data_IF_906682378947
#
_entry.id   IF_906682378947
#
_cell.length_a   1.000
_cell.length_b   1.000
_cell.length_c   1.000
_cell.angle_alpha   90.00
_cell.angle_beta   90.00
_cell.angle_gamma   90.00
#
_symmetry.space_group_name_H-M   'P 1'
#
loop_
_entity.id
_entity.type
_entity.pdbx_description
1 polymer ?
#
# COMPACT_ATOMS: atom_id res chain seq x y z
N UNK A 1 -1.52 -12.17 13.79
CA UNK A 1 -2.21 -11.82 12.90
C UNK A 1 -2.01 -11.90 11.51
N UNK A 2 -2.91 -11.90 11.29
CA UNK A 2 -2.52 -11.72 9.52
C UNK A 2 -1.81 -11.26 8.71
N UNK A 3 -1.75 -11.26 7.96
CA UNK A 3 -0.96 -10.15 7.03
C UNK A 3 -1.99 -8.99 6.47
N UNK A 4 -3.31 -9.92 6.23
CA UNK A 4 -4.56 -8.66 6.28
C UNK A 4 -4.82 -7.97 7.10
N UNK A 5 -4.68 -8.26 8.41
CA UNK A 5 -4.98 -7.44 9.59
C UNK A 5 -3.51 -6.62 9.77
N UNK A 6 -2.52 -6.97 9.51
CA UNK A 6 -1.36 -6.01 9.42
C UNK A 6 -1.86 -4.57 8.58
N UNK A 7 -1.99 -4.87 7.07
CA UNK A 7 -2.15 -4.24 6.34
C UNK A 7 -3.72 -2.98 6.74
N UNK A 8 -4.94 -3.60 7.47
CA UNK A 8 -5.62 -2.56 8.12
C UNK A 8 -5.43 -1.98 8.75
N UNK A 9 -4.41 -2.42 9.78
CA UNK A 9 -3.97 -1.61 10.73
C UNK A 9 -2.90 -0.88 10.14
N UNK A 10 -2.17 -0.95 9.41
CA UNK A 10 -1.00 0.40 9.08
C UNK A 10 -2.13 1.60 7.70
N UNK A 11 -3.47 1.27 7.16
CA UNK A 11 -4.05 1.89 6.96
C UNK A 11 -4.99 2.72 7.60
N UNK A 12 -5.36 1.93 9.08
CA UNK A 12 -6.17 3.09 9.45
C UNK A 12 -5.21 4.15 10.98
N UNK A 13 -4.29 3.68 10.70
CA UNK A 13 -2.77 4.22 11.41
C UNK A 13 -2.76 5.72 10.27
N UNK A 14 -2.67 5.21 9.20
CA UNK A 14 -2.41 6.34 8.59
C UNK A 14 -3.89 7.34 7.85
N UNK A 15 -4.70 6.86 8.75
CA UNK A 15 -6.37 7.37 8.21
C UNK A 15 -6.58 7.28 7.09
N UNK A 16 -6.38 6.49 6.14
CA UNK A 16 -6.72 6.15 4.93
C UNK A 16 -7.55 5.02 4.51
N UNK A 17 -8.13 3.98 5.58
CA UNK A 17 -8.73 2.73 5.61
C UNK A 17 -10.17 2.92 5.38
N UNK A 18 -10.54 2.03 4.55
CA UNK A 18 -12.00 1.73 3.92
C UNK A 18 -12.35 0.20 3.76
N UNK A 19 -13.55 0.04 4.47
CA UNK A 19 -13.47 -1.25 3.73
C UNK A 19 -13.87 -1.92 2.23
N UNK A 20 -13.96 -0.98 0.98
CA UNK A 20 -13.85 -0.95 -0.11
C UNK A 20 -12.56 -1.74 -0.52
N UNK A 21 -11.31 -1.50 0.29
CA UNK A 21 -10.24 -1.42 -0.02
C UNK A 21 -9.62 -3.09 0.74
N UNK A 22 -10.59 -3.43 1.37
CA UNK A 22 -10.48 -5.48 1.37
C UNK A 22 -10.50 -6.38 1.09
N UNK A 23 -10.88 -6.42 -0.77
CA UNK A 23 -10.79 -6.85 -1.71
C UNK A 23 -9.28 -6.99 -2.38
N UNK A 24 -8.64 -5.96 -2.27
CA UNK A 24 -7.35 -5.44 -2.55
C UNK A 24 -6.35 -5.75 -1.56
N UNK A 25 -6.37 -5.59 -0.39
CA UNK A 25 -5.95 -5.95 0.57
C UNK A 25 -5.97 -7.48 0.30
N UNK A 26 -6.50 -8.63 0.55
CA UNK A 26 -6.79 -9.70 0.00
C UNK A 26 -5.76 -10.03 -0.89
N UNK A 27 -5.94 -9.52 -1.92
CA UNK A 27 -4.96 -9.63 -3.58
C UNK A 27 -3.65 -9.53 -3.09
N UNK A 28 -3.20 -8.66 -2.28
CA UNK A 28 -2.38 -7.91 -1.84
C UNK A 28 -1.51 -9.19 -1.20
N UNK A 29 -2.11 -9.46 0.18
CA UNK A 29 -1.57 -10.54 0.74
C UNK A 29 -1.48 -11.94 -0.03
N UNK A 30 -2.51 -12.42 -0.65
CA UNK A 30 -2.02 -12.92 -1.29
C UNK A 30 -0.75 -12.99 -2.26
N UNK A 31 -0.78 -12.10 -3.04
CA UNK A 31 0.92 -12.16 -4.11
C UNK A 31 2.15 -12.21 -2.65
N UNK A 32 2.07 -11.23 -1.62
CA UNK A 32 3.16 -11.83 -1.13
C UNK A 32 3.71 -13.08 -0.53
N UNK A 33 1.97 -13.97 -0.01
CA UNK A 33 2.17 -15.46 0.15
C UNK A 33 3.30 -16.18 -0.80
N UNK A 34 2.34 -15.65 -2.00
CA UNK A 34 3.19 -16.49 -3.29
C UNK A 34 4.22 -16.12 -3.56
N UNK A 35 4.84 -14.78 -3.43
CA UNK A 35 6.28 -14.39 -3.29
C UNK A 35 7.37 -14.96 -2.55
N UNK A 36 7.18 -15.60 -1.32
CA UNK A 36 7.50 -16.09 -0.40
C UNK A 36 7.97 -17.57 -0.40
N UNK A 37 6.80 -18.39 -0.85
CA UNK A 37 7.20 -19.20 -1.35
C UNK A 37 8.03 -19.58 -2.90
N UNK A 38 7.81 -18.17 -3.60
CA UNK A 38 8.65 -18.49 -4.74
C UNK A 38 10.34 -18.27 -4.30
N UNK A 39 10.26 -17.32 -3.17
CA UNK A 39 11.44 -17.17 -2.70
C UNK A 39 12.28 -17.92 -2.09
N UNK A 40 11.40 -19.29 -1.72
CA UNK A 40 11.77 -20.09 -0.58
C UNK A 40 12.10 -21.64 -1.70
N UNK A 41 11.76 -21.73 -2.89
CA UNK A 41 11.86 -22.59 -4.19
C UNK A 41 12.94 -22.42 -4.62
N UNK A 42 13.00 -21.11 -4.96
CA UNK A 42 14.39 -19.92 -5.54
C UNK A 42 15.37 -20.84 -4.90
N UNK A 43 15.47 -20.51 -3.77
CA UNK A 43 16.77 -20.80 -2.81
C UNK A 43 16.96 -21.88 -2.83
N UNK A 44 15.81 -22.86 -2.77
CA UNK A 44 15.89 -24.94 -2.93
C UNK A 44 16.96 -25.53 -4.20
N UNK A 45 16.76 -24.01 -5.49
CA UNK A 45 17.67 -24.57 -6.44
C UNK A 45 19.06 -24.19 -6.46
N UNK A 46 20.06 -23.16 -5.27
CA UNK A 46 21.32 -23.61 -5.32
C UNK A 46 22.05 -24.27 -5.16
N UNK A 47 23.01 -24.72 -6.02
CA UNK A 47 24.13 -25.80 -5.49
C UNK A 47 24.51 -26.11 -4.22
N UNK A 48 25.31 -26.89 -3.81
CA UNK A 48 25.67 -26.92 -2.51
C UNK A 48 26.99 -26.14 -2.47
N UNK A 49 26.72 -25.34 -1.31
CA UNK A 49 27.79 -24.20 -1.32
C UNK A 49 28.10 -22.74 -1.78
N UNK A 50 26.82 -23.06 -3.00
CA UNK A 50 26.73 -22.01 -3.45
C UNK A 50 25.62 -21.16 -3.66
N UNK A 51 24.69 -20.57 -4.39
CA UNK A 51 23.54 -19.23 -4.90
C UNK A 51 23.03 -19.64 -5.52
N UNK A 52 22.16 -19.32 -5.60
CA UNK A 52 20.47 -19.77 -6.70
C UNK A 52 20.76 -18.67 -8.02
N UNK A 53 20.96 -19.27 -8.75
CA UNK A 53 21.04 -18.62 -10.49
C UNK A 53 19.76 -17.87 -10.29
N UNK A 54 20.14 -16.52 -10.74
CA UNK A 54 19.09 -15.17 -11.35
C UNK A 54 18.63 -15.46 -12.54
N UNK A 55 19.35 -17.04 -13.60
CA UNK A 55 18.51 -17.16 -14.65
C UNK A 55 17.64 -18.53 -14.60
N UNK A 56 17.06 -18.93 -12.93
CA UNK A 56 16.18 -19.66 -12.56
C UNK A 56 14.72 -19.39 -13.03
N UNK A 57 13.95 -20.06 -13.69
CA UNK A 57 12.67 -19.56 -13.51
C UNK A 57 11.98 -18.80 -12.43
N UNK A 58 12.16 -19.72 -11.52
CA UNK A 58 11.79 -18.99 -9.93
C UNK A 58 11.79 -17.78 -9.88
N UNK A 59 13.13 -17.24 -9.84
CA UNK A 59 13.32 -15.68 -9.87
C UNK A 59 12.79 -14.64 -10.97
N UNK A 60 12.38 -15.22 -12.33
CA UNK A 60 11.61 -14.36 -12.62
C UNK A 60 9.50 -14.53 -12.35
N UNK A 61 9.49 -15.69 -11.58
CA UNK A 61 8.05 -15.24 -11.10
C UNK A 61 8.57 -14.35 -9.74
N UNK A 62 9.44 -14.41 -8.98
CA UNK A 62 9.75 -13.16 -8.04
C UNK A 62 9.77 -12.24 -8.68
N UNK A 63 10.31 -11.66 -9.64
CA UNK A 63 10.27 -10.11 -10.51
C UNK A 63 8.99 -9.68 -10.90
N UNK A 64 8.43 -10.66 -11.27
CA UNK A 64 6.41 -10.36 -12.09
C UNK A 64 5.65 -10.32 -10.42
N UNK A 65 5.91 -11.19 -9.30
CA UNK A 65 5.28 -10.86 -8.12
C UNK A 65 5.64 -9.47 -7.48
N UNK A 66 6.69 -9.39 -7.46
CA UNK A 66 7.56 -7.57 -6.81
C UNK A 66 6.91 -7.03 -7.88
N UNK A 67 6.32 -6.92 -9.29
CA UNK A 67 5.96 -5.80 -10.07
C UNK A 67 4.13 -5.80 -9.27
N UNK A 68 3.54 -6.73 -9.71
CA UNK A 68 2.37 -6.80 -9.07
C UNK A 68 1.86 -6.36 -7.60
N UNK A 69 2.73 -6.59 -6.52
CA UNK A 69 2.84 -6.13 -4.75
C UNK A 69 2.74 -4.76 -5.14
N UNK A 70 4.22 -4.43 -5.81
CA UNK A 70 4.02 -2.79 -6.03
C UNK A 70 3.02 -2.01 -5.97
N UNK A 71 2.30 -2.61 -7.46
CA UNK A 71 1.31 -2.31 -8.13
C UNK A 71 0.06 -1.88 -7.23
N UNK A 72 -0.29 -2.87 -6.68
CA UNK A 72 -1.74 -2.85 -5.45
C UNK A 72 -0.85 -2.52 -4.23
N UNK A 73 0.01 -2.03 -3.60
CA UNK A 73 0.79 -1.22 -2.97
C UNK A 73 0.33 0.14 -2.89
N UNK A 74 0.91 0.34 -4.17
CA UNK A 74 0.34 1.82 -4.51
C UNK A 74 -1.23 2.36 -4.53
N UNK A 75 -1.64 1.51 -5.17
CA UNK A 75 -3.42 1.61 -5.09
C UNK A 75 -3.83 1.83 -3.76
N UNK A 76 -3.15 1.46 -2.72
CA UNK A 76 -3.89 1.13 -1.27
C UNK A 76 -3.07 2.80 -0.55
N UNK A 77 -1.93 3.37 -1.58
CA UNK A 77 -1.33 4.67 -0.34
C UNK A 77 -0.26 3.86 0.30
N UNK A 78 -0.03 2.95 0.20
CA UNK A 78 1.45 2.08 1.72
C UNK A 78 2.67 2.71 0.32
N UNK A 79 3.00 3.52 -0.51
CA UNK A 79 4.29 4.07 -0.80
C UNK A 79 3.66 5.08 -0.51
N UNK A 80 4.95 5.64 -0.38
CA UNK A 80 4.81 7.53 0.20
C UNK A 80 4.64 8.35 -0.78
N UNK A 81 5.17 7.58 -1.81
CA UNK A 81 4.28 8.65 -3.21
C UNK A 81 2.90 8.58 -3.16
N UNK A 82 2.39 7.04 -3.35
CA UNK A 82 0.86 6.72 -3.68
C UNK A 82 0.26 7.45 -2.48
N UNK A 83 0.60 7.27 -0.81
CA UNK A 83 0.10 8.31 0.06
C UNK A 83 -0.22 9.68 -0.25
N UNK A 84 0.73 10.17 -0.61
CA UNK A 84 0.98 11.72 -0.35
C UNK A 84 0.01 12.25 -1.78
N UNK A 85 -0.37 11.57 -2.62
CA UNK A 85 -0.76 11.77 -3.92
C UNK A 85 -2.77 12.05 -2.88
N UNK A 86 -3.14 10.47 -2.58
CA UNK A 86 -4.25 10.08 -1.83
C UNK A 86 -4.58 11.27 -1.01
N UNK A 87 -4.31 11.60 0.31
CA UNK A 87 -3.83 12.60 0.88
C UNK A 87 -4.34 14.04 0.26
N UNK A 88 -3.31 14.35 -0.74
CA UNK A 88 -3.32 15.40 -1.32
C UNK A 88 -4.88 15.94 -2.55
N UNK A 89 -5.66 14.68 -2.92
CA UNK A 89 -6.75 14.93 -3.56
C UNK A 89 -7.69 15.13 -2.83
N UNK A 90 -7.76 14.21 -1.10
CA UNK A 90 -8.81 14.61 -0.17
C UNK A 90 -8.78 15.64 0.23
N UNK A 91 -7.23 17.06 0.46
CA UNK A 91 -7.14 17.74 0.82
C UNK A 91 -8.01 18.73 -0.01
N UNK A 92 -7.69 18.42 -1.16
CA UNK A 92 -8.24 19.41 -2.46
C UNK A 92 -9.97 19.65 -2.14
N UNK A 93 -10.59 18.25 -1.85
CA UNK A 93 -11.79 18.11 -1.56
C UNK A 93 -12.41 18.71 -0.51
N UNK A 94 -11.50 18.75 0.25
CA UNK A 94 -11.91 19.17 1.85
C UNK A 94 -11.87 20.71 1.35
N UNK A 95 -10.76 21.03 0.92
CA UNK A 95 -10.85 23.04 0.49
C UNK A 95 -11.47 23.15 -0.15
N UNK A 96 -12.27 22.24 -1.08
CA UNK A 96 -13.43 22.54 -1.99
C UNK A 96 -14.39 23.19 -1.16
N UNK A 97 -15.17 22.26 -0.43
CA UNK A 97 -15.88 22.23 0.65
C UNK A 97 -16.22 23.14 1.70
N UNK A 98 -15.12 23.43 2.15
CA UNK A 98 -14.61 24.71 3.27
C UNK A 98 -14.59 25.91 2.57
N UNK A 99 -14.67 26.49 1.05
CA UNK A 99 -14.54 27.08 0.45
C UNK A 99 -16.07 28.08 0.14
N UNK A 100 -17.01 26.21 -0.59
CA UNK A 100 -18.30 26.86 -0.27
C UNK A 100 -18.86 27.21 0.87
N UNK A 101 -18.61 26.54 2.01
CA UNK A 101 -19.18 27.08 3.10
C UNK A 101 -18.94 28.26 3.95
N UNK A 102 -17.62 29.38 2.96
CA UNK A 102 -17.21 30.54 3.42
C UNK A 102 -16.19 30.56 4.29
N UNK A 103 -15.45 29.31 4.21
CA UNK A 103 -14.02 29.04 5.30
C UNK A 103 -13.43 29.64 4.29
N UNK A 104 -12.07 30.52 5.31
CA UNK A 104 -10.69 31.02 4.62
C UNK A 104 -10.02 29.53 4.52
N UNK A 105 -9.26 29.04 3.12
CA UNK A 105 -8.51 27.77 3.41
C UNK A 105 -7.15 28.25 3.73
N UNK A 106 -6.58 29.37 4.17
CA UNK A 106 -5.75 29.62 4.62
C UNK A 106 -5.62 29.48 5.79
N UNK A 107 -6.39 29.90 6.68
CA UNK A 107 -6.84 29.44 8.17
C UNK A 107 -6.45 27.97 8.37
N UNK A 108 -6.99 26.79 7.56
CA UNK A 108 -7.06 25.45 7.74
C UNK A 108 -5.74 25.09 7.50
N UNK A 109 -4.98 24.06 8.06
CA UNK A 109 -3.80 23.05 8.34
C UNK A 109 -4.22 22.09 7.46
N UNK A 110 -3.48 21.49 6.67
CA UNK A 110 -3.38 20.04 6.11
C UNK A 110 -4.07 19.09 6.87
N UNK A 111 -3.09 18.99 8.63
CA UNK A 111 -3.47 18.26 9.35
C UNK A 111 -4.48 17.99 10.48
N UNK A 112 -5.40 19.18 10.28
CA UNK A 112 -6.54 19.69 10.85
C UNK A 112 -7.94 19.00 9.69
N UNK A 113 -8.06 19.21 8.27
CA UNK A 113 -8.67 18.56 7.65
C UNK A 113 -8.35 17.36 7.53
N UNK A 114 -6.96 16.52 7.87
CA UNK A 114 -6.80 15.47 7.33
C UNK A 114 -7.60 14.85 8.73
N UNK A 115 -7.22 15.38 9.86
CA UNK A 115 -7.79 15.05 11.24
C UNK A 115 -9.09 15.06 10.79
N UNK A 116 -9.60 15.72 10.60
CA UNK A 116 -11.28 15.76 10.66
C UNK A 116 -11.66 14.90 9.93
N UNK A 117 -11.81 14.40 8.62
CA UNK A 117 -12.01 13.82 7.82
C UNK A 117 -12.00 12.05 8.32
N UNK A 118 -10.33 11.59 8.20
CA UNK A 118 -10.12 10.41 8.77
C UNK A 118 -9.89 9.78 10.24
N UNK A 119 -10.41 10.81 11.03
CA UNK A 119 -10.60 10.42 12.66
C UNK A 119 -9.50 10.19 12.82
N UNK A 120 -8.44 10.41 12.97
CA UNK A 120 -6.98 10.47 13.41
C UNK A 120 -6.64 10.87 14.67
#
# INVERSE_FOLDING_TARGET
>A
MTREQVYIQQLQALGVYDPAFDPEIKTLAMLERRKTRAEKEWSATAPPGGKPSFLDPHYQIIVQLEDKILVHREALGLTPKALRKLKGAYYETVRGDALSQGMDPENVTVLDLVREKFAL
#
